data_IF_805780725187
#
_entry.id   IF_805780725187
#
_cell.length_a   1.000
_cell.length_b   1.000
_cell.length_c   1.000
_cell.angle_alpha   90.00
_cell.angle_beta   90.00
_cell.angle_gamma   90.00
#
_symmetry.space_group_name_H-M   'P 1'
#
loop_
_entity.id
_entity.type
_entity.pdbx_description
1 polymer ?
#
# COMPACT_ATOMS: atom_id res chain seq x y z
N UNK A 1 14.60 -7.75 -18.65
CA UNK A 1 13.17 -6.72 -18.86
C UNK A 1 11.80 -7.10 -19.34
N UNK A 2 12.23 -7.86 -20.80
CA UNK A 2 11.32 -8.20 -21.24
C UNK A 2 9.95 -9.15 -20.71
N UNK A 3 9.85 -9.67 -19.54
CA UNK A 3 9.32 -9.85 -18.51
C UNK A 3 8.29 -8.54 -18.06
N UNK A 4 8.84 -7.97 -17.87
CA UNK A 4 8.30 -6.76 -16.80
C UNK A 4 7.53 -5.97 -17.97
N UNK A 5 8.18 -6.05 -19.23
CA UNK A 5 7.21 -5.29 -20.28
C UNK A 5 6.45 -6.01 -20.88
N UNK A 6 6.25 -7.12 -20.79
CA UNK A 6 5.56 -7.95 -21.22
C UNK A 6 4.04 -7.65 -20.59
N UNK A 7 4.20 -7.92 -19.18
CA UNK A 7 3.50 -8.24 -18.10
C UNK A 7 2.83 -6.72 -17.95
N UNK A 8 3.05 -5.70 -18.08
CA UNK A 8 2.66 -4.09 -18.31
C UNK A 8 2.03 -4.26 -19.86
N UNK A 9 2.50 -4.59 -20.71
CA UNK A 9 1.67 -4.89 -22.19
C UNK A 9 -0.08 -5.10 -22.08
N UNK A 10 0.45 -6.49 -21.13
CA UNK A 10 -0.94 -7.42 -20.85
C UNK A 10 -2.03 -6.37 -20.24
N UNK A 11 -1.03 -6.28 -19.00
CA UNK A 11 -2.55 -5.36 -17.79
C UNK A 11 -2.79 -4.38 -18.52
N UNK A 12 -1.83 -3.76 -19.41
CA UNK A 12 -2.37 -2.57 -20.12
C UNK A 12 -3.54 -2.80 -20.93
N UNK A 13 -3.87 -3.84 -21.64
CA UNK A 13 -4.44 -4.08 -22.43
C UNK A 13 -5.94 -4.57 -21.79
N UNK A 14 -6.05 -4.62 -20.72
CA UNK A 14 -7.27 -5.29 -20.27
C UNK A 14 -7.63 -3.94 -19.72
N UNK A 15 -6.89 -2.70 -18.84
CA UNK A 15 -7.69 -1.62 -18.65
C UNK A 15 -7.71 -0.84 -19.64
N UNK A 16 -7.02 -0.49 -20.69
CA UNK A 16 -7.46 0.23 -22.05
C UNK A 16 -9.14 -0.39 -22.74
N UNK A 17 -9.40 -1.74 -22.47
CA UNK A 17 -10.87 -2.68 -22.86
C UNK A 17 -11.74 -1.77 -22.20
N UNK A 18 -11.46 -0.87 -21.28
CA UNK A 18 -12.77 -0.73 -20.24
C UNK A 18 -12.87 0.87 -21.05
N UNK A 19 -12.10 1.79 -21.10
CA UNK A 19 -12.87 3.06 -21.84
C UNK A 19 -12.28 4.19 -20.71
N UNK A 20 -10.98 3.69 -19.71
CA UNK A 20 -10.28 4.77 -19.10
C UNK A 20 -9.29 5.67 -19.71
N UNK A 21 -9.76 7.25 -19.80
CA UNK A 21 -8.60 7.63 -20.20
C UNK A 21 -7.17 7.41 -19.98
N UNK A 22 -6.52 7.71 -20.31
CA UNK A 22 -4.73 7.51 -20.21
C UNK A 22 -4.30 8.11 -19.07
N UNK A 23 -4.16 9.18 -18.96
CA UNK A 23 -3.68 9.94 -17.60
C UNK A 23 -4.71 9.56 -16.51
N UNK A 24 -5.61 9.03 -16.36
CA UNK A 24 -6.40 8.35 -14.97
C UNK A 24 -5.98 6.64 -14.75
N UNK A 25 -4.84 6.32 -15.54
CA UNK A 25 -3.94 4.74 -15.27
C UNK A 25 -2.57 5.09 -14.81
N UNK A 26 -2.66 4.21 -13.73
CA UNK A 26 -1.04 4.35 -13.27
C UNK A 26 -0.60 2.77 -12.76
N UNK A 27 0.90 2.45 -12.87
CA UNK A 27 1.65 1.51 -13.55
C UNK A 27 2.47 1.53 -12.33
N UNK A 28 2.46 0.32 -11.49
CA UNK A 28 2.64 -0.52 -10.57
C UNK A 28 3.99 -1.55 -10.83
N UNK A 29 5.16 -1.22 -11.13
CA UNK A 29 5.73 -2.35 -11.58
C UNK A 29 6.88 -2.96 -9.92
N UNK A 30 6.63 -3.88 -9.64
CA UNK A 30 7.40 -4.62 -8.56
C UNK A 30 8.27 -5.97 -8.47
N UNK A 31 8.81 -6.04 -7.57
CA UNK A 31 9.62 -7.23 -7.16
C UNK A 31 9.65 -7.80 -5.87
N UNK A 32 9.53 -9.03 -5.96
CA UNK A 32 9.33 -9.60 -4.37
C UNK A 32 10.79 -10.43 -4.15
N UNK A 33 11.10 -9.41 -2.96
CA UNK A 33 12.38 -9.42 -2.35
C UNK A 33 12.84 -10.16 -1.42
N UNK A 34 13.45 -11.43 -1.40
CA UNK A 34 14.05 -11.91 -0.12
C UNK A 34 15.56 -12.05 0.08
N UNK A 35 15.98 -12.35 1.23
CA UNK A 35 17.20 -13.07 1.60
C UNK A 35 17.58 -14.46 1.33
N UNK A 36 18.48 -14.87 0.42
CA UNK A 36 19.05 -16.03 0.08
C UNK A 36 18.79 -16.90 1.06
N UNK A 37 18.07 -18.06 1.20
CA UNK A 37 17.79 -18.85 2.37
C UNK A 37 16.85 -18.99 3.73
N UNK A 38 15.66 -17.87 3.18
CA UNK A 38 14.77 -17.08 3.65
C UNK A 38 13.56 -17.68 2.87
N UNK A 39 11.87 -18.01 3.27
CA UNK A 39 11.16 -18.44 2.93
C UNK A 39 10.21 -16.81 2.58
N UNK A 40 10.16 -15.77 3.57
CA UNK A 40 9.33 -14.70 3.58
C UNK A 40 9.90 -13.44 2.31
N UNK A 41 9.35 -12.66 1.15
CA UNK A 41 9.76 -11.76 0.50
C UNK A 41 9.06 -10.46 1.00
N UNK A 42 9.51 -9.31 0.65
CA UNK A 42 8.91 -8.29 0.84
C UNK A 42 9.02 -7.81 -0.51
N UNK A 43 7.85 -6.62 -0.89
CA UNK A 43 7.81 -6.19 -2.13
C UNK A 43 8.43 -4.89 -1.81
N UNK A 44 8.88 -4.67 -3.22
CA UNK A 44 9.41 -3.47 -3.22
C UNK A 44 9.53 -2.60 -4.90
N UNK A 45 9.20 -1.42 -5.58
CA UNK A 45 9.69 -0.81 -6.77
C UNK A 45 10.31 -1.76 -7.27
N UNK A 46 10.16 -2.37 -8.74
CA UNK A 46 10.53 -2.85 -9.82
C UNK A 46 11.97 -1.87 -10.09
N UNK A 47 13.09 -2.01 -10.26
CA UNK A 47 13.95 -1.06 -11.14
C UNK A 47 15.39 -0.98 -10.25
N UNK A 48 16.25 0.00 -10.87
CA UNK A 48 17.76 -0.45 -10.34
C UNK A 48 17.84 -1.53 -8.60
N UNK A 49 18.91 -2.34 -8.83
CA UNK A 49 19.64 -3.13 -8.29
C UNK A 49 19.82 -2.27 -7.34
N UNK A 50 20.25 -1.73 -6.87
CA UNK A 50 21.08 -1.31 -5.72
C UNK A 50 19.50 -0.66 -4.68
N UNK A 51 18.96 0.13 -5.73
CA UNK A 51 17.87 0.98 -5.52
C UNK A 51 16.83 -0.28 -4.51
N UNK A 52 16.78 -1.25 -5.08
CA UNK A 52 15.83 -2.37 -4.61
C UNK A 52 16.52 -3.49 -3.38
N UNK A 53 17.56 -3.21 -3.18
CA UNK A 53 18.11 -3.18 -2.22
C UNK A 53 18.18 -2.11 -1.06
N UNK A 54 18.42 -1.58 -1.41
CA UNK A 54 18.29 -0.46 -0.32
C UNK A 54 16.80 0.12 0.40
N UNK A 55 15.77 -0.45 -0.56
CA UNK A 55 14.34 -0.27 -0.06
C UNK A 55 14.15 -1.56 0.64
N UNK A 56 14.44 -2.61 0.54
CA UNK A 56 14.32 -4.04 0.87
C UNK A 56 14.98 -3.78 2.39
N UNK A 57 16.17 -3.59 2.46
CA UNK A 57 16.63 -3.55 3.90
C UNK A 57 15.83 -2.23 4.80
N UNK A 58 15.46 -1.50 4.20
CA UNK A 58 14.62 -0.10 4.70
C UNK A 58 13.60 -1.17 5.56
N UNK A 59 12.54 -1.58 4.92
CA UNK A 59 11.20 -2.63 4.94
C UNK A 59 11.65 -4.07 5.89
N UNK A 60 12.58 -4.18 5.55
CA UNK A 60 13.42 -5.45 6.55
C UNK A 60 13.50 -4.98 8.16
N UNK A 61 14.07 -3.95 8.14
CA UNK A 61 14.75 -3.71 9.34
C UNK A 61 13.38 -2.81 9.92
N UNK A 62 12.23 -1.80 9.66
CA UNK A 62 11.06 -1.85 10.00
C UNK A 62 10.02 -2.92 10.86
N UNK A 63 9.69 -4.15 9.65
CA UNK A 63 9.50 -5.29 9.86
C UNK A 63 9.80 -6.18 10.99
N UNK A 64 11.08 -5.98 10.89
CA UNK A 64 11.60 -7.26 12.10
C UNK A 64 12.85 -6.77 13.00
N UNK A 65 13.25 -5.54 12.75
CA UNK A 65 14.66 -4.67 13.37
C UNK A 65 15.60 -5.43 12.98
N UNK A 66 16.30 -5.46 11.75
CA UNK A 66 17.79 -5.97 11.36
C UNK A 66 17.84 -5.84 10.12
N UNK A 67 18.78 -5.92 9.76
CA UNK A 67 19.46 -6.65 8.32
C UNK A 67 20.23 -7.61 8.17
N UNK A 68 20.50 -8.33 7.26
CA UNK A 68 21.31 -9.84 7.11
C UNK A 68 22.57 -9.05 6.22
N UNK A 69 23.69 -8.64 6.70
CA UNK A 69 24.68 -8.49 5.90
C UNK A 69 25.67 -9.36 5.39
N UNK A 70 25.80 -9.31 3.96
CA UNK A 70 26.50 -10.14 3.23
C UNK A 70 25.78 -11.46 2.49
N UNK A 71 24.38 -11.14 3.26
CA UNK A 71 23.45 -11.77 2.58
C UNK A 71 23.29 -11.39 1.47
N UNK A 72 23.54 -12.79 0.44
CA UNK A 72 22.66 -12.90 -1.27
C UNK A 72 20.90 -12.37 -0.78
N UNK A 73 20.11 -11.71 -2.55
CA UNK A 73 18.99 -11.25 -2.47
C UNK A 73 18.46 -12.35 -3.79
N UNK A 74 17.64 -12.74 -3.64
CA UNK A 74 16.88 -13.62 -4.91
C UNK A 74 15.25 -12.37 -4.40
N UNK A 75 15.03 -12.78 -6.01
CA UNK A 75 13.81 -12.26 -6.68
C UNK A 75 12.84 -13.44 -6.64
N UNK A 76 12.04 -13.61 -5.56
CA UNK A 76 11.15 -14.36 -5.88
C UNK A 76 10.01 -14.33 -6.78
N UNK A 77 9.42 -13.31 -7.43
CA UNK A 77 8.97 -12.99 -8.01
C UNK A 77 8.67 -11.57 -8.79
N UNK A 78 8.05 -11.20 -9.65
CA UNK A 78 7.85 -9.13 -10.48
C UNK A 78 6.57 -9.73 -10.68
N UNK A 79 5.56 -8.59 -10.65
CA UNK A 79 3.88 -8.18 -10.83
C UNK A 79 4.02 -6.84 -11.57
N UNK A 80 3.29 -6.96 -12.37
CA UNK A 80 2.92 -5.39 -12.54
C UNK A 80 1.36 -5.05 -12.31
N UNK A 81 1.13 -4.14 -11.89
CA UNK A 81 -0.50 -3.61 -11.25
C UNK A 81 -0.64 -2.31 -12.53
N UNK A 82 -1.69 -2.42 -13.28
CA UNK A 82 -2.00 -0.98 -13.89
C UNK A 82 -4.03 -0.95 -13.19
N UNK A 83 -3.52 0.05 -12.61
CA UNK A 83 -5.12 0.74 -11.82
C UNK A 83 -5.61 2.35 -12.58
N UNK A 84 -6.80 1.79 -13.08
CA UNK A 84 -7.74 2.92 -13.29
C UNK A 84 -8.65 3.50 -12.47
N UNK A 85 -8.29 5.00 -12.31
CA UNK A 85 -9.56 5.84 -11.68
C UNK A 85 -10.33 5.65 -12.60
N UNK A 86 -11.50 4.76 -12.05
CA UNK A 86 -13.11 5.24 -12.03
C UNK A 86 -13.37 6.54 -10.82
N UNK A 87 -14.43 7.30 -11.69
CA UNK A 87 -14.14 8.65 -10.68
C UNK A 87 -14.38 8.06 -9.03
N UNK A 88 -14.00 9.13 -8.35
CA UNK A 88 -13.85 9.31 -7.00
C UNK A 88 -15.46 9.67 -6.73
N UNK A 89 -16.28 8.62 -5.48
CA UNK A 89 -17.46 8.74 -5.28
C UNK A 89 -16.97 10.14 -4.20
N UNK A 90 -17.81 11.53 -4.29
CA UNK A 90 -17.88 12.44 -2.66
C UNK A 90 -18.10 11.56 -1.71
N UNK A 91 -17.43 11.28 -0.98
CA UNK A 91 -17.81 10.96 0.23
C UNK A 91 -18.39 12.15 1.03
N UNK A 92 -19.66 12.61 0.53
CA UNK A 92 -20.49 13.93 1.59
C UNK A 92 -20.17 13.71 2.80
N UNK A 93 -19.12 14.68 3.85
CA UNK A 93 -19.41 15.19 5.09
C UNK A 93 -21.02 14.89 5.33
N UNK A 94 -21.35 14.27 6.38
CA UNK A 94 -22.78 13.93 6.94
C UNK A 94 -22.66 15.04 7.88
N UNK A 95 -22.67 16.71 7.99
CA UNK A 95 -22.99 17.57 9.56
C UNK A 95 -24.24 17.10 9.86
N UNK A 96 -25.15 16.79 9.80
CA UNK A 96 -26.88 16.44 10.42
C UNK A 96 -26.89 15.00 9.60
N UNK A 97 -27.42 14.37 10.96
CA UNK A 97 -27.95 13.05 10.68
C UNK A 97 -29.34 13.21 10.34
N UNK A 98 -30.64 13.25 9.32
CA UNK A 98 -31.52 13.86 9.50
C UNK A 98 -32.79 12.57 9.87
N UNK A 99 -33.17 13.58 11.57
CA UNK A 99 -33.92 13.14 11.68
C UNK A 99 -33.50 12.22 13.29
N UNK A 100 -32.28 12.86 13.53
CA UNK A 100 -31.30 12.39 14.95
C UNK A 100 -31.38 13.87 15.51
N UNK A 101 -32.51 14.33 16.62
CA UNK A 101 -32.06 15.33 17.54
C UNK A 101 -31.21 15.46 17.80
N UNK A 102 -30.37 16.93 18.17
CA UNK A 102 -28.99 16.88 18.48
C UNK A 102 -28.80 16.38 19.70
N UNK A 103 -27.15 15.83 19.82
CA UNK A 103 -27.24 14.49 20.86
C UNK A 103 -26.90 15.17 21.87
N UNK A 104 -27.83 15.04 23.03
CA UNK A 104 -27.44 15.68 24.23
C UNK A 104 -27.87 14.79 25.03
N UNK A 105 -26.57 14.91 26.50
CA UNK A 105 -26.72 13.89 27.57
C UNK A 105 -27.74 13.73 27.74
N UNK A 106 -28.37 12.23 27.80
CA UNK A 106 -29.48 12.10 28.89
C UNK A 106 -28.99 12.34 30.41
N UNK A 107 -28.01 12.30 30.88
CA UNK A 107 -27.35 12.93 32.49
C UNK A 107 -26.66 12.97 31.96
N UNK A 108 -26.18 14.13 32.83
CA UNK A 108 -24.49 14.37 33.40
C UNK A 108 -24.38 13.77 35.16
N UNK A 109 -23.20 13.14 35.52
CA UNK A 109 -22.84 12.57 36.71
C UNK A 109 -21.35 13.77 37.21
N UNK A 110 -21.28 13.86 37.89
CA UNK A 110 -19.74 14.47 38.58
C UNK A 110 -18.81 13.50 38.84
N UNK A 111 -17.95 13.91 38.41
CA UNK A 111 -16.60 12.81 38.44
C UNK A 111 -15.92 13.06 39.68
N UNK A 112 -16.16 11.94 40.42
CA UNK A 112 -15.23 12.24 41.57
C UNK A 112 -13.91 11.19 41.57
N UNK A 113 -12.80 11.80 40.89
CA UNK A 113 -11.56 11.05 41.39
C UNK A 113 -10.56 11.43 42.43
N UNK A 114 -10.27 10.24 43.47
CA UNK A 114 -10.05 10.41 44.84
C UNK A 114 -7.87 10.60 44.48
N UNK A 115 -7.72 11.65 43.96
CA UNK A 115 -6.77 12.06 44.28
C UNK A 115 -6.45 13.09 46.18
N UNK A 116 -5.62 12.46 46.73
CA UNK A 116 -5.26 13.35 47.66
C UNK A 116 -3.72 13.88 47.11
N UNK A 117 -3.59 14.87 46.90
CA UNK A 117 -1.70 15.99 47.19
C UNK A 117 -1.22 15.81 48.06
#
# INVERSE_FOLDING_TARGET
>A
MEIIEGLEKDARAEIDGQGIAKENVETFRRAHLRYKGTDTALIVPFGDRNKMIDEFEVLHRQRYGFTAPGRGHIIEAVSVEVVGRAGMAEDADIEDIPGVAALRPMTLVPMTSGGKT
#
